data_IF_334301072757
#
_entry.id   IF_334301072757
#
_cell.length_a   1.000
_cell.length_b   1.000
_cell.length_c   1.000
_cell.angle_alpha   90.00
_cell.angle_beta   90.00
_cell.angle_gamma   90.00
#
_symmetry.space_group_name_H-M   'P 1'
#
loop_
_entity.id
_entity.type
_entity.pdbx_description
1 polymer ?
#
# COMPACT_ATOMS: atom_id res chain seq x y z
N UNK A 1 -4.05 28.83 -0.75
CA UNK A 1 -4.33 27.80 -0.21
C UNK A 1 -5.79 27.53 -0.79
N UNK A 2 -6.91 28.03 -1.24
CA UNK A 2 -8.45 27.67 -1.89
C UNK A 2 -7.86 26.94 -3.06
N UNK A 3 -6.83 27.35 -3.55
CA UNK A 3 -6.66 27.48 -5.45
C UNK A 3 -6.10 25.82 -5.20
N UNK A 4 -5.27 25.04 -4.10
CA UNK A 4 -4.38 24.09 -4.31
C UNK A 4 -5.75 22.90 -4.30
N UNK A 5 -6.62 23.59 -3.23
CA UNK A 5 -8.02 22.75 -2.86
C UNK A 5 -8.60 22.33 -3.98
N UNK A 6 -9.07 23.04 -4.72
CA UNK A 6 -9.55 23.03 -6.19
C UNK A 6 -8.75 22.48 -7.44
N UNK A 7 -7.69 22.32 -7.69
CA UNK A 7 -7.04 21.86 -8.17
C UNK A 7 -7.22 19.95 -7.74
N UNK A 8 -6.88 19.76 -6.76
CA UNK A 8 -7.00 18.75 -6.25
C UNK A 8 -8.33 17.92 -6.17
N UNK A 9 -9.00 18.77 -5.87
CA UNK A 9 -10.87 18.18 -6.40
C UNK A 9 -11.36 17.93 -7.61
N UNK A 10 -10.75 18.77 -8.81
CA UNK A 10 -11.09 18.74 -10.19
C UNK A 10 -10.35 17.73 -10.89
N UNK A 11 -8.72 16.83 -9.96
CA UNK A 11 -8.04 15.88 -10.51
C UNK A 11 -8.85 14.70 -10.11
N UNK A 12 -9.53 14.32 -9.25
CA UNK A 12 -10.25 13.51 -8.45
C UNK A 12 -11.10 13.29 -9.07
N UNK A 13 -12.11 14.72 -9.37
CA UNK A 13 -13.52 14.03 -10.31
C UNK A 13 -12.94 13.84 -11.91
N UNK A 14 -12.38 14.15 -12.64
CA UNK A 14 -11.86 13.70 -13.44
C UNK A 14 -11.24 12.30 -13.58
N UNK A 15 -11.00 11.59 -12.69
CA UNK A 15 -10.93 9.92 -12.62
C UNK A 15 -12.33 9.44 -12.60
N UNK A 16 -13.39 9.90 -12.22
CA UNK A 16 -14.38 8.94 -12.14
C UNK A 16 -15.04 9.21 -13.39
N UNK A 17 -14.70 8.15 -15.01
CA UNK A 17 -15.42 7.95 -15.90
C UNK A 17 -16.54 6.53 -15.34
N UNK A 18 -17.52 6.76 -16.50
CA UNK A 18 -18.20 6.29 -16.09
C UNK A 18 -17.62 4.42 -17.02
N UNK A 19 -17.93 3.92 -16.33
CA UNK A 19 -17.34 2.51 -16.68
C UNK A 19 -18.41 1.93 -17.60
N UNK A 20 -18.69 1.73 -18.81
CA UNK A 20 -20.14 1.37 -19.71
C UNK A 20 -19.54 0.05 -20.38
N UNK A 21 -18.48 -0.91 -20.23
CA UNK A 21 -17.83 -2.33 -20.34
C UNK A 21 -18.69 -2.92 -19.02
N UNK A 22 -19.08 -4.17 -19.18
CA UNK A 22 -19.26 -5.07 -18.33
C UNK A 22 -18.33 -5.49 -17.75
N UNK A 23 -18.01 -5.17 -16.50
CA UNK A 23 -16.56 -5.30 -15.83
C UNK A 23 -16.83 -6.70 -14.96
N UNK A 24 -16.60 -7.90 -15.46
CA UNK A 24 -16.68 -9.36 -14.46
C UNK A 24 -15.94 -8.78 -12.58
N UNK A 25 -16.60 -8.27 -11.95
CA UNK A 25 -16.30 -8.66 -10.48
C UNK A 25 -15.92 -9.86 -9.73
N UNK A 26 -15.39 -10.44 -8.71
CA UNK A 26 -14.55 -10.86 -8.52
C UNK A 26 -14.29 -10.57 -7.01
N UNK A 27 -14.59 -11.21 -5.71
CA UNK A 27 -14.83 -10.60 -4.51
C UNK A 27 -14.21 -11.76 -3.70
N UNK A 28 -12.45 -11.91 -3.20
CA UNK A 28 -11.78 -12.79 -2.47
C UNK A 28 -11.93 -12.68 -1.52
N UNK A 29 -11.98 -13.96 -0.18
CA UNK A 29 -12.39 -13.69 1.03
C UNK A 29 -11.80 -12.97 1.74
N UNK A 30 -11.41 -12.62 2.96
CA UNK A 30 -11.05 -11.71 3.80
C UNK A 30 -9.42 -12.21 3.85
N UNK A 31 -8.71 -11.30 3.63
CA UNK A 31 -7.18 -11.31 4.05
C UNK A 31 -7.07 -10.69 5.51
N UNK A 32 -6.28 -11.79 5.96
CA UNK A 32 -5.54 -11.19 7.25
C UNK A 32 -3.51 -10.38 7.42
N UNK A 33 -3.75 -9.71 7.88
CA UNK A 33 -2.41 -8.95 7.26
C UNK A 33 -1.55 -8.49 8.78
N UNK A 34 -0.87 -9.15 9.68
CA UNK A 34 -0.05 -9.16 11.10
C UNK A 34 0.94 -8.44 10.19
N UNK A 35 1.62 -7.35 10.79
CA UNK A 35 2.75 -6.66 10.32
C UNK A 35 3.77 -6.55 11.75
N UNK A 36 4.99 -6.63 11.37
CA UNK A 36 5.75 -6.05 13.01
C UNK A 36 6.65 -5.17 12.16
N UNK A 37 6.59 -3.84 12.57
CA UNK A 37 7.56 -2.87 12.17
C UNK A 37 8.84 -2.26 13.70
N UNK A 38 9.84 -2.11 12.99
CA UNK A 38 11.53 -1.29 13.69
C UNK A 38 11.64 -0.45 13.01
N UNK A 39 11.54 1.06 13.87
CA UNK A 39 11.53 1.74 13.17
C UNK A 39 13.20 2.23 14.31
N UNK A 40 14.37 3.24 13.50
CA UNK A 40 15.48 3.42 14.36
C UNK A 40 15.69 4.87 14.18
N UNK A 41 15.29 6.15 14.66
CA UNK A 41 15.58 7.27 14.46
C UNK A 41 16.95 7.70 14.81
N UNK A 42 17.56 8.23 13.53
CA UNK A 42 18.78 8.79 13.28
C UNK A 42 19.15 10.36 13.88
N UNK A 43 20.46 10.67 13.95
CA UNK A 43 20.78 12.28 14.49
C UNK A 43 19.95 12.33 12.65
N UNK A 44 19.82 14.10 12.63
CA UNK A 44 19.74 14.84 11.53
C UNK A 44 18.52 14.32 10.88
N UNK A 45 17.37 13.83 11.49
CA UNK A 45 16.39 14.23 11.37
C UNK A 45 16.25 12.69 9.96
N UNK A 46 16.85 12.05 10.40
CA UNK A 46 16.88 10.37 9.34
C UNK A 46 16.02 9.52 10.32
N UNK A 47 15.41 7.94 9.78
CA UNK A 47 15.12 6.78 10.31
C UNK A 47 15.32 5.58 8.98
N UNK A 48 15.64 4.74 9.89
CA UNK A 48 15.50 3.59 9.22
C UNK A 48 14.04 2.53 9.57
N UNK A 49 13.61 2.17 8.74
CA UNK A 49 12.64 1.32 8.86
C UNK A 49 12.82 -0.16 8.65
N UNK A 50 12.66 -1.12 9.19
CA UNK A 50 12.31 -2.69 9.32
C UNK A 50 10.85 -2.88 9.44
N UNK A 51 10.29 -3.80 8.57
CA UNK A 51 9.52 -4.35 8.64
C UNK A 51 9.08 -5.84 7.85
N UNK A 52 8.38 -6.66 8.68
CA UNK A 52 7.69 -8.17 8.17
C UNK A 52 6.22 -8.20 8.69
N UNK A 53 5.55 -8.66 7.59
CA UNK A 53 4.34 -8.53 6.98
C UNK A 53 4.22 -10.10 6.56
N UNK A 54 3.02 -10.77 7.52
CA UNK A 54 2.28 -12.04 6.70
C UNK A 54 1.24 -11.63 6.21
N UNK A 55 0.82 -12.61 5.30
CA UNK A 55 -0.55 -12.19 4.51
C UNK A 55 -1.32 -13.81 4.63
N UNK A 56 -2.12 -13.75 5.24
CA UNK A 56 -2.62 -14.89 4.90
C UNK A 56 -4.66 -14.72 4.68
N UNK A 57 -5.02 -15.34 3.48
CA UNK A 57 -6.25 -15.57 3.14
C UNK A 57 -6.96 -16.43 3.56
N UNK A 58 -8.44 -16.33 4.04
CA UNK A 58 -9.37 -16.81 4.49
C UNK A 58 -10.23 -17.66 3.64
N UNK A 59 -9.88 -17.68 2.31
CA UNK A 59 -10.25 -18.61 1.12
C UNK A 59 -9.62 -19.98 1.18
N UNK A 60 -10.22 -20.92 1.12
CA UNK A 60 -9.70 -22.14 0.80
C UNK A 60 -9.72 -22.56 -0.93
N UNK A 61 -9.19 -21.51 -1.38
CA UNK A 61 -9.04 -21.27 -2.70
C UNK A 61 -7.96 -22.15 -3.93
N UNK A 62 -7.43 -23.41 -2.73
CA UNK A 62 -6.74 -23.98 -3.57
C UNK A 62 -5.18 -24.36 -3.14
N UNK A 63 -4.74 -22.71 -3.03
CA UNK A 63 -3.16 -22.46 -2.79
C UNK A 63 -2.75 -22.25 -1.50
N UNK A 64 -3.86 -23.51 -0.50
CA UNK A 64 -3.24 -23.87 0.60
C UNK A 64 -2.45 -25.09 1.08
N UNK A 65 -1.06 -24.33 0.42
CA UNK A 65 0.01 -25.09 0.82
C UNK A 65 0.20 -25.60 2.00
N UNK A 66 0.39 -26.81 2.84
CA UNK A 66 0.85 -27.20 4.50
C UNK A 66 1.97 -27.08 4.65
N UNK A 67 2.70 -27.05 3.99
CA UNK A 67 4.06 -26.48 4.17
C UNK A 67 4.91 -25.19 4.41
N UNK A 68 3.28 -24.13 4.46
CA UNK A 68 3.42 -22.95 4.72
C UNK A 68 4.20 -22.90 6.08
N UNK A 69 5.09 -21.96 6.22
CA UNK A 69 5.92 -21.08 7.72
C UNK A 69 4.70 -20.41 8.31
N UNK A 70 3.93 -20.76 9.67
CA UNK A 70 2.98 -19.98 10.69
C UNK A 70 2.04 -19.92 9.44
N UNK A 71 1.41 -20.78 8.40
CA UNK A 71 0.30 -20.61 7.07
C UNK A 71 0.15 -19.49 6.30
N UNK A 72 1.23 -18.82 6.31
CA UNK A 72 1.20 -17.07 5.64
C UNK A 72 0.97 -17.51 4.19
N UNK A 73 0.38 -17.03 3.24
CA UNK A 73 0.19 -17.06 1.71
C UNK A 73 1.13 -16.26 1.14
N UNK A 74 1.54 -15.47 1.65
CA UNK A 74 3.01 -14.44 1.22
C UNK A 74 3.20 -13.48 2.83
N UNK A 75 4.69 -13.23 2.42
CA UNK A 75 5.85 -13.43 3.65
C UNK A 75 6.47 -11.77 2.70
N UNK A 76 6.48 -10.48 3.48
CA UNK A 76 6.95 -9.25 2.80
C UNK A 76 8.30 -9.09 4.36
N UNK A 77 9.87 -8.91 3.98
CA UNK A 77 10.66 -8.48 4.37
C UNK A 77 10.70 -6.81 3.66
N UNK A 78 10.18 -5.70 4.91
CA UNK A 78 10.83 -4.69 3.82
C UNK A 78 11.95 -3.51 4.77
N UNK A 79 12.89 -3.62 4.12
CA UNK A 79 14.14 -2.00 4.58
C UNK A 79 14.02 -0.95 4.02
N UNK A 80 13.83 0.22 4.68
CA UNK A 80 13.76 1.51 4.41
C UNK A 80 14.29 2.33 5.25
N UNK A 81 14.71 3.80 4.16
CA UNK A 81 15.35 4.96 4.56
C UNK A 81 14.49 5.85 4.50
N UNK A 82 14.47 7.36 4.99
CA UNK A 82 13.66 8.11 4.86
C UNK A 82 14.29 9.52 5.99
N UNK A 83 14.73 10.52 5.13
CA UNK A 83 15.01 11.95 5.50
C UNK A 83 14.68 13.20 5.81
N UNK A 84 13.85 14.10 6.66
CA UNK A 84 13.40 14.91 6.59
C UNK A 84 13.31 16.25 6.46
N UNK A 85 13.31 17.02 4.78
CA UNK A 85 13.83 18.38 5.34
C UNK A 85 13.41 19.17 6.00
N UNK A 86 12.08 18.65 6.17
CA UNK A 86 11.39 19.99 7.43
C UNK A 86 10.43 19.15 7.87
N UNK A 87 9.20 19.40 8.48
CA UNK A 87 8.58 19.07 9.16
C UNK A 87 7.48 19.20 8.58
N UNK A 88 7.38 19.01 6.92
CA UNK A 88 6.03 18.92 5.96
C UNK A 88 6.98 18.03 5.06
N UNK A 89 8.07 18.10 4.42
CA UNK A 89 8.47 17.00 3.63
C UNK A 89 9.42 16.06 3.89
N UNK A 90 9.63 14.96 3.20
CA UNK A 90 10.48 13.72 3.24
C UNK A 90 10.53 13.16 2.47
N UNK A 91 11.73 12.61 2.23
CA UNK A 91 11.79 11.82 0.88
C UNK A 91 12.51 10.59 1.41
N UNK A 92 12.48 9.46 0.57
CA UNK A 92 12.91 8.08 0.82
C UNK A 92 13.26 7.44 -0.20
N UNK A 93 13.50 5.94 0.38
CA UNK A 93 13.02 4.96 -0.33
C UNK A 93 13.11 3.27 0.32
N UNK A 94 12.34 2.20 0.01
CA UNK A 94 12.34 1.09 0.59
C UNK A 94 12.89 0.19 -0.13
N UNK A 95 13.03 -1.02 0.15
CA UNK A 95 13.30 -2.38 -0.65
C UNK A 95 12.72 -3.43 0.04
N UNK A 96 11.87 -3.51 -0.40
CA UNK A 96 10.83 -5.17 -0.19
C UNK A 96 11.17 -6.39 -1.01
N UNK A 97 11.47 -7.69 0.28
CA UNK A 97 11.39 -8.70 -0.36
C UNK A 97 10.22 -9.39 -0.36
N UNK A 98 9.54 -9.84 -0.99
CA UNK A 98 8.21 -10.61 -1.05
C UNK A 98 8.58 -12.32 -1.76
N UNK A 99 8.19 -12.91 -0.69
CA UNK A 99 7.89 -14.57 -0.81
C UNK A 99 6.66 -14.78 -0.95
N UNK A 100 6.25 -15.70 -1.76
CA UNK A 100 4.82 -16.77 -1.80
C UNK A 100 5.00 -17.42 -2.76
N UNK A 101 4.89 -18.30 -1.96
CA UNK A 101 4.86 -19.96 -2.66
C UNK A 101 5.90 -20.31 -3.32
N UNK A 102 6.40 -20.54 -4.69
CA UNK A 102 8.14 -20.58 -5.41
C UNK A 102 8.32 -19.41 -6.14
N UNK A 103 7.80 -18.43 -5.73
CA UNK A 103 8.30 -16.89 -6.05
C UNK A 103 8.84 -15.78 -5.43
N UNK A 104 9.92 -15.37 -5.73
CA UNK A 104 10.57 -14.37 -5.13
C UNK A 104 10.37 -13.34 -5.80
N UNK A 105 10.52 -12.01 -5.23
CA UNK A 105 9.81 -10.76 -5.82
C UNK A 105 10.89 -9.31 -5.29
N UNK A 106 11.73 -8.93 -5.26
CA UNK A 106 12.43 -7.61 -5.02
C UNK A 106 11.74 -6.41 -5.69
N UNK A 107 11.30 -5.68 -4.78
CA UNK A 107 10.79 -4.35 -4.78
C UNK A 107 11.12 -2.96 -4.73
N UNK A 108 12.34 -2.65 -4.84
CA UNK A 108 12.81 -1.16 -5.07
C UNK A 108 11.50 -0.23 -4.97
N UNK A 109 11.68 0.66 -4.34
CA UNK A 109 10.33 1.92 -4.13
C UNK A 109 11.27 3.18 -3.56
N UNK A 110 11.26 4.31 -4.35
CA UNK A 110 11.62 5.69 -4.21
C UNK A 110 10.61 6.58 -3.80
N UNK A 111 10.22 7.19 -2.91
CA UNK A 111 9.07 7.98 -2.09
C UNK A 111 9.34 9.66 -1.93
N UNK A 112 8.17 10.19 -2.17
CA UNK A 112 8.40 11.53 -1.50
C UNK A 112 6.81 11.55 -0.80
N UNK A 113 7.31 12.28 0.29
CA UNK A 113 6.04 12.57 1.36
C UNK A 113 5.82 14.46 1.52
N UNK A 114 5.56 14.53 1.73
CA UNK A 114 4.42 15.89 2.07
C UNK A 114 3.05 15.26 3.63
N UNK A 115 3.05 16.36 4.15
CA UNK A 115 2.21 16.19 5.44
C UNK A 115 2.14 18.30 5.88
N UNK A 116 0.24 18.06 5.68
CA UNK A 116 0.25 19.61 6.08
C UNK A 116 -0.97 19.66 7.00
N UNK A 117 -1.02 21.03 8.56
CA UNK A 117 -2.16 20.70 9.02
C UNK A 117 -3.21 21.48 8.24
N UNK A 118 -4.65 20.69 8.07
CA UNK A 118 -5.35 21.27 8.03
C UNK A 118 -6.86 21.34 8.65
N UNK A 119 -6.84 22.67 9.49
CA UNK A 119 -7.83 22.71 10.33
C UNK A 119 -7.26 21.93 11.91
N UNK A 120 -8.08 21.10 12.19
CA UNK A 120 -7.62 20.24 12.99
C UNK A 120 -7.35 18.34 12.78
N UNK A 121 -7.11 18.46 11.62
CA UNK A 121 -6.45 17.14 11.24
C UNK A 121 -5.11 17.50 10.49
N UNK A 122 -4.50 16.62 10.04
CA UNK A 122 -3.41 16.42 9.20
C UNK A 122 -3.58 15.94 7.71
N UNK A 123 -3.36 16.45 6.89
CA UNK A 123 -3.60 15.76 5.31
C UNK A 123 -1.89 15.64 4.87
N UNK A 124 -2.11 14.37 4.69
CA UNK A 124 -0.95 13.53 4.41
C UNK A 124 -0.95 13.14 2.75
N UNK A 125 -0.08 13.49 2.18
CA UNK A 125 0.38 12.34 0.69
C UNK A 125 1.81 12.06 0.73
N UNK A 126 1.76 10.70 -0.23
CA UNK A 126 3.20 10.08 -0.66
C UNK A 126 3.07 10.10 -2.15
N UNK A 127 3.85 10.45 -3.11
CA UNK A 127 4.11 10.04 -4.29
C UNK A 127 5.06 9.04 -4.13
N UNK A 128 5.14 7.59 -4.92
CA UNK A 128 6.48 6.88 -4.87
C UNK A 128 6.00 6.33 -5.96
N UNK A 129 7.47 5.83 -6.21
CA UNK A 129 7.99 4.38 -7.85
C UNK A 129 8.68 3.76 -7.64
N UNK A 130 7.51 2.14 -7.64
CA UNK A 130 8.59 0.95 -7.51
C UNK A 130 8.55 0.45 -8.41
N UNK A 131 9.53 -0.68 -8.27
CA UNK A 131 9.92 -1.10 -9.78
C UNK A 131 9.83 -3.39 -9.03
N UNK A 132 8.85 -3.89 -9.85
CA UNK A 132 9.29 -4.95 -9.16
C UNK A 132 9.98 -5.85 -10.16
N UNK A 133 10.74 -6.68 -9.37
CA UNK A 133 11.94 -7.42 -9.77
C UNK A 133 11.50 -9.15 -9.43
N UNK A 134 10.89 -9.61 -10.59
CA UNK A 134 10.52 -11.06 -10.39
C UNK A 134 12.14 -11.82 -10.35
N UNK A 135 11.41 -13.20 -9.61
CA UNK A 135 12.23 -14.33 -9.89
C UNK A 135 11.60 -15.41 -9.35
N UNK A 136 11.94 -16.78 -10.96
CA UNK A 136 13.09 -16.79 -11.94
C UNK A 136 12.84 -15.38 -13.01
N UNK A 137 14.03 -15.13 -13.44
CA UNK A 137 13.69 -14.02 -14.77
C UNK A 137 13.40 -14.18 -16.04
N UNK A 138 12.53 -14.83 -15.78
CA UNK A 138 11.34 -15.06 -17.24
C UNK A 138 10.09 -14.01 -16.86
N UNK A 139 9.79 -13.18 -16.10
CA UNK A 139 9.20 -12.84 -16.03
C UNK A 139 9.49 -11.09 -15.95
N UNK A 140 8.95 -10.09 -16.83
CA UNK A 140 8.69 -8.97 -17.02
C UNK A 140 9.00 -8.26 -16.11
N UNK A 141 9.94 -7.33 -15.46
CA UNK A 141 9.80 -6.61 -14.16
C UNK A 141 8.92 -5.16 -14.80
N UNK A 142 7.93 -4.45 -13.52
CA UNK A 142 6.94 -3.75 -13.96
C UNK A 142 7.15 -2.86 -12.87
N UNK A 143 6.80 -1.55 -13.53
CA UNK A 143 7.06 -0.22 -13.11
C UNK A 143 5.93 0.58 -12.22
N UNK A 144 5.87 0.62 -11.46
CA UNK A 144 4.30 1.57 -11.15
C UNK A 144 4.49 2.65 -10.22
N UNK A 145 3.92 3.75 -10.40
CA UNK A 145 3.77 4.84 -10.03
C UNK A 145 2.83 5.02 -8.45
N UNK A 146 2.68 5.60 -7.58
CA UNK A 146 1.47 5.12 -6.56
C UNK A 146 1.55 6.74 -6.08
N UNK A 147 0.22 7.22 -5.88
CA UNK A 147 -0.31 8.29 -4.97
C UNK A 147 -0.84 7.50 -3.52
N UNK A 148 -1.04 8.16 -2.65
CA UNK A 148 -1.54 7.82 -1.54
C UNK A 148 -2.16 9.32 -1.09
N UNK A 149 -3.06 9.55 -0.94
CA UNK A 149 -3.63 10.87 0.35
C UNK A 149 -4.25 10.36 1.62
N UNK A 150 -3.89 10.92 2.66
CA UNK A 150 -4.40 10.42 4.30
C UNK A 150 -5.14 11.74 5.03
N UNK A 151 -5.81 11.42 5.56
CA UNK A 151 -5.95 12.19 6.62
C UNK A 151 -6.03 11.45 8.21
N UNK A 152 -5.61 12.64 8.87
CA UNK A 152 -4.91 11.90 10.16
C UNK A 152 -5.52 12.72 11.45
N UNK A 153 -6.17 12.40 12.68
CA UNK A 153 -6.27 13.36 13.74
C UNK A 153 -5.23 12.86 14.65
N UNK A 154 -5.02 13.35 15.67
CA UNK A 154 -3.95 12.69 17.47
C UNK A 154 -5.44 13.72 18.64
N UNK A 155 -6.25 12.72 18.89
CA UNK A 155 -6.61 12.46 20.06
C UNK A 155 -6.13 11.97 21.29
N UNK A 156 -5.90 13.36 22.04
CA UNK A 156 -4.92 12.66 23.58
C UNK A 156 -6.57 12.33 24.62
N UNK A 157 -6.43 10.78 25.11
CA UNK A 157 -7.12 10.44 26.22
C UNK A 157 -6.27 10.24 27.57
N UNK A 158 -6.15 10.96 28.06
CA UNK A 158 -5.07 10.79 29.51
C UNK A 158 -4.19 10.02 29.14
N UNK A 159 -3.46 8.89 29.08
CA UNK A 159 -1.92 8.54 28.69
C UNK A 159 -2.02 8.04 27.94
N UNK A 160 -2.75 8.04 26.90
CA UNK A 160 -3.05 7.10 25.70
C UNK A 160 -3.06 8.15 24.43
N UNK A 161 -2.42 8.30 23.53
CA UNK A 161 -2.82 8.78 22.02
C UNK A 161 -3.32 8.27 21.30
N UNK A 162 -4.57 8.43 20.93
CA UNK A 162 -5.22 7.50 19.28
C UNK A 162 -5.33 8.52 18.60
N UNK A 163 -4.79 8.01 17.16
CA UNK A 163 -4.79 8.58 15.70
C UNK A 163 -5.62 7.95 14.89
N UNK A 164 -6.89 7.90 15.00
CA UNK A 164 -7.47 7.85 13.46
C UNK A 164 -7.28 8.29 12.65
N UNK A 165 -6.70 7.13 11.28
CA UNK A 165 -6.52 7.98 10.23
C UNK A 165 -7.46 7.24 8.64
N UNK A 166 -7.66 7.85 8.09
CA UNK A 166 -8.37 7.46 6.61
C UNK A 166 -7.33 7.36 5.98
N UNK A 167 -7.52 6.82 4.39
CA UNK A 167 -6.13 6.87 3.40
C UNK A 167 -6.82 6.26 2.12
N UNK A 168 -6.50 6.94 1.49
CA UNK A 168 -6.81 6.54 -0.46
C UNK A 168 -5.66 6.35 -1.48
N UNK A 169 -5.02 5.24 -1.61
CA UNK A 169 -4.42 4.72 -2.71
C UNK A 169 -4.70 4.23 -3.68
N UNK A 170 -4.25 4.84 -4.53
CA UNK A 170 -4.13 4.51 -6.21
C UNK A 170 -2.76 4.46 -7.01
N UNK A 171 -2.80 3.16 -7.70
CA UNK A 171 -1.45 3.22 -8.59
C UNK A 171 -2.23 3.01 -9.97
N UNK A 172 -0.89 2.92 -10.88
CA UNK A 172 -1.07 2.75 -12.45
C UNK A 172 0.71 2.36 -13.22
N UNK A 173 0.68 1.35 -13.92
CA UNK A 173 1.56 1.23 -14.62
C UNK A 173 2.21 2.19 -15.57
N UNK A 174 3.42 2.23 -15.33
CA UNK A 174 4.34 3.37 -15.95
C UNK A 174 5.12 2.55 -16.89
N UNK A 175 4.92 2.78 -18.38
CA UNK A 175 4.98 2.20 -19.37
C UNK A 175 5.80 3.18 -20.18
N UNK A 176 7.41 3.05 -20.75
CA UNK A 176 7.49 3.86 -21.57
C UNK A 176 7.29 3.84 -23.21
N UNK A 177 6.56 2.77 -23.66
CA UNK A 177 6.51 2.28 -24.67
C UNK A 177 5.08 1.43 -24.49
N UNK A 178 4.25 1.62 -25.28
CA UNK A 178 2.80 1.20 -25.19
C UNK A 178 2.35 0.11 -26.77
N UNK A 179 2.30 -0.72 -26.46
CA UNK A 179 2.47 -1.70 -27.38
C UNK A 179 0.70 -1.78 -28.00
N UNK A 180 0.94 -2.04 -29.00
CA UNK A 180 -1.10 -1.82 -29.85
C UNK A 180 -2.43 -2.19 -28.95
N UNK A 181 -1.67 -3.59 -28.08
CA UNK A 181 -2.43 -4.67 -27.57
C UNK A 181 -2.79 -4.06 -26.27
N UNK A 182 -2.22 -3.18 -25.38
CA UNK A 182 -2.27 -2.82 -24.67
C UNK A 182 -3.69 -1.44 -24.30
N UNK A 183 -4.58 -1.25 -25.57
CA UNK A 183 -5.74 -0.19 -25.49
C UNK A 183 -6.47 -0.14 -24.34
N UNK A 184 -6.54 -1.94 -23.89
CA UNK A 184 -7.93 -2.02 -23.51
C UNK A 184 -7.56 -2.33 -21.80
N UNK A 185 -6.71 -1.92 -20.80
CA UNK A 185 -5.83 -1.61 -19.96
C UNK A 185 -5.98 -0.22 -19.81
N UNK A 186 -7.08 -0.17 -18.34
CA UNK A 186 -7.17 0.73 -16.97
C UNK A 186 -5.95 1.34 -17.06
N UNK A 187 -5.95 2.98 -17.31
CA UNK A 187 -4.26 4.18 -16.36
C UNK A 187 -4.56 3.38 -14.75
N UNK A 188 -5.85 3.18 -14.00
CA UNK A 188 -5.63 2.34 -12.71
C UNK A 188 -5.97 1.51 -12.51
N UNK A 189 -4.71 0.68 -12.45
CA UNK A 189 -4.15 -1.39 -11.77
C UNK A 189 -4.63 -1.54 -10.45
N UNK A 190 -4.77 -0.55 -9.55
CA UNK A 190 -4.74 -0.77 -8.30
C UNK A 190 -5.49 0.24 -7.52
N UNK A 191 -6.29 0.38 -6.42
CA UNK A 191 -6.70 1.34 -5.12
C UNK A 191 -7.01 0.36 -3.74
N UNK A 192 -6.75 1.32 -3.14
CA UNK A 192 -6.74 0.52 -1.75
C UNK A 192 -7.88 1.87 -1.07
N UNK A 193 -8.72 1.68 -0.32
CA UNK A 193 -9.23 2.56 1.12
C UNK A 193 -9.20 2.09 2.24
N UNK A 194 -8.29 2.75 3.46
CA UNK A 194 -8.02 1.95 4.05
C UNK A 194 -8.82 2.82 5.35
N UNK A 195 -8.77 2.44 6.70
CA UNK A 195 -9.23 3.17 7.87
C UNK A 195 -8.00 2.44 8.70
N UNK A 196 -7.72 3.33 9.58
CA UNK A 196 -7.10 2.65 10.68
C UNK A 196 -6.77 3.47 12.10
N UNK A 197 -6.78 2.80 13.29
CA UNK A 197 -6.85 3.59 14.56
C UNK A 197 -5.53 3.31 14.97
N UNK A 198 -4.18 4.26 15.46
CA UNK A 198 -3.24 3.93 15.91
C UNK A 198 -3.66 4.07 17.42
N UNK A 199 -2.82 3.46 18.16
CA UNK A 199 -3.10 3.63 19.51
C UNK A 199 -1.59 3.54 20.34
N UNK A 200 -1.34 4.22 20.50
CA UNK A 200 0.15 4.84 21.15
C UNK A 200 0.68 4.04 22.43
N UNK A 201 0.28 3.19 23.22
CA UNK A 201 0.39 2.52 24.02
C UNK A 201 2.05 3.07 25.14
N UNK A 202 3.09 3.53 24.72
CA UNK A 202 4.11 3.99 25.57
C UNK A 202 4.83 4.82 24.69
N UNK A 203 5.92 5.41 25.03
CA UNK A 203 7.23 6.35 23.94
C UNK A 203 7.69 5.31 22.93
N UNK A 204 7.30 4.36 22.89
CA UNK A 204 8.48 3.42 22.21
C UNK A 204 7.31 1.96 21.34
N UNK A 205 6.31 2.21 21.35
CA UNK A 205 5.16 1.16 21.27
C UNK A 205 4.32 2.07 20.77
N UNK A 206 3.30 1.25 19.46
CA UNK A 206 2.17 1.72 18.70
C UNK A 206 1.36 0.54 18.60
N UNK A 207 0.16 0.12 18.44
CA UNK A 207 -0.19 -0.94 18.07
C UNK A 207 -1.43 -0.34 16.91
N UNK A 208 -1.28 -0.60 15.71
CA UNK A 208 -2.51 0.11 14.58
C UNK A 208 -3.06 -1.00 14.16
N UNK A 209 -4.31 -1.44 14.76
CA UNK A 209 -5.77 -2.38 14.00
C UNK A 209 -5.90 -1.27 12.70
N UNK A 210 -6.30 -1.86 11.74
CA UNK A 210 -6.41 -1.63 10.73
C UNK A 210 -7.66 -2.85 9.67
N UNK A 211 -8.40 -1.53 8.66
CA UNK A 211 -9.20 -2.58 7.28
C UNK A 211 -9.55 -1.91 6.37
N UNK A 212 -9.07 -2.74 5.25
CA UNK A 212 -8.91 -2.02 3.60
C UNK A 212 -9.61 -2.93 2.69
N UNK A 213 -10.15 -1.85 2.10
CA UNK A 213 -11.08 -2.44 0.78
C UNK A 213 -10.24 -2.01 -0.34
N UNK A 214 -9.35 -2.82 -0.71
CA UNK A 214 -8.64 -3.37 -2.16
C UNK A 214 -9.45 -3.53 -3.47
N UNK A 215 -9.01 -3.28 -4.68
CA UNK A 215 -9.05 -3.52 -5.58
C UNK A 215 -8.05 -3.61 -6.62
N UNK A 216 -7.61 -4.40 -7.22
CA UNK A 216 -6.87 -4.91 -8.59
C UNK A 216 -7.77 -4.56 -10.05
N UNK A 217 -7.04 -4.15 -10.45
CA UNK A 217 -8.29 -3.81 -12.26
C UNK A 217 -6.86 -4.19 -12.86
N UNK A 218 -7.42 -5.36 -13.83
CA UNK A 218 -6.86 -6.20 -14.91
C UNK A 218 -7.89 -6.36 -16.11
N UNK A 219 -7.09 -6.88 -16.55
CA UNK A 219 -7.78 -7.65 -18.42
C UNK A 219 -7.63 -8.78 -18.36
N UNK A 220 -8.42 -9.71 -18.57
CA UNK A 220 -8.64 -11.19 -18.41
C UNK A 220 -8.61 -11.36 -20.14
N UNK A 221 -7.81 -12.72 -20.42
CA UNK A 221 -7.72 -12.82 -21.29
C UNK A 221 -8.60 -14.25 -21.87
N UNK A 222 -9.53 -14.11 -22.61
CA UNK A 222 -10.11 -14.78 -23.10
C UNK A 222 -9.85 -16.70 -22.65
N UNK A 223 -10.76 -17.31 -22.33
CA UNK A 223 -10.59 -18.60 -22.23
C UNK A 223 -11.70 -19.68 -22.72
N UNK A 224 -11.09 -20.54 -23.37
CA UNK A 224 -11.37 -21.47 -24.65
C UNK A 224 -11.66 -22.87 -24.05
N UNK A 225 -12.84 -23.58 -23.99
CA UNK A 225 -12.74 -25.19 -24.03
C UNK A 225 -11.84 -25.93 -25.00
N UNK A 226 -11.47 -27.50 -24.47
CA UNK A 226 -10.79 -28.01 -25.71
C UNK A 226 -10.98 -28.12 -26.98
N UNK A 227 -12.56 -27.38 -27.49
CA UNK A 227 -12.79 -27.71 -28.74
C UNK A 227 -12.75 -26.02 -29.30
N UNK A 228 -12.24 -25.37 -28.60
CA UNK A 228 -11.76 -23.88 -28.69
C UNK A 228 -12.93 -22.63 -28.94
N UNK A 229 -14.30 -23.46 -27.96
CA UNK A 229 -15.65 -22.15 -27.93
C UNK A 229 -14.74 -21.88 -27.07
N UNK A 230 -15.09 -20.29 -27.09
CA UNK A 230 -15.36 -19.24 -26.00
C UNK A 230 -15.91 -19.56 -24.88
N UNK A 231 -15.42 -20.05 -24.01
CA UNK A 231 -16.02 -20.17 -22.21
C UNK A 231 -16.25 -19.12 -21.29
N UNK A 232 -15.11 -18.32 -21.83
CA UNK A 232 -15.39 -17.02 -21.04
C UNK A 232 -14.73 -15.84 -21.78
N UNK A 233 -14.96 -14.65 -22.20
CA UNK A 233 -15.01 -13.84 -22.58
C UNK A 233 -13.65 -12.69 -22.69
N UNK A 234 -12.68 -12.50 -23.40
CA UNK A 234 -11.67 -11.56 -22.74
C UNK A 234 -12.64 -10.33 -22.06
N UNK A 235 -11.98 -9.36 -21.37
CA UNK A 235 -12.23 -8.46 -20.94
C UNK A 235 -12.25 -8.10 -19.55
N UNK A 236 -12.54 -6.46 -18.67
CA UNK A 236 -12.01 -6.41 -17.75
C UNK A 236 -12.65 -7.20 -16.43
N UNK A 237 -11.26 -7.12 -15.39
CA UNK A 237 -12.18 -7.76 -14.56
C UNK A 237 -11.85 -6.97 -13.44
N UNK A 238 -12.26 -7.01 -12.38
CA UNK A 238 -12.03 -6.27 -10.94
C UNK A 238 -11.76 -7.27 -9.57
N UNK A 239 -10.81 -7.57 -8.99
CA UNK A 239 -10.77 -8.65 -7.85
C UNK A 239 -10.19 -7.72 -6.78
N UNK A 240 -11.72 -7.67 -6.04
CA UNK A 240 -11.75 -7.15 -4.82
C UNK A 240 -11.30 -7.69 -3.09
N UNK A 241 -10.71 -7.70 -2.29
CA UNK A 241 -10.07 -8.11 -1.53
C UNK A 241 -10.21 -7.48 0.11
N UNK A 242 -11.25 -7.82 0.62
CA UNK A 242 -10.72 -7.08 1.74
C UNK A 242 -10.15 -7.56 2.77
N UNK A 243 -9.00 -6.75 3.40
CA UNK A 243 -8.25 -6.89 4.17
C UNK A 243 -8.26 -6.50 5.76
N UNK A 244 -7.83 -7.48 7.11
CA UNK A 244 -7.80 -7.13 8.20
C UNK A 244 -6.61 -7.43 8.47
N UNK A 245 -5.66 -5.84 9.66
CA UNK A 245 -4.55 -6.34 9.46
C UNK A 245 -4.39 -5.29 10.98
N UNK A 246 -2.99 -5.82 11.50
CA UNK A 246 -2.62 -5.55 12.94
C UNK A 246 -0.99 -5.01 12.59
N UNK A 247 -0.64 -3.83 12.72
CA UNK A 247 0.82 -3.37 13.18
C UNK A 247 1.20 -3.06 14.64
N UNK A 248 2.12 -3.57 14.55
CA UNK A 248 2.78 -3.79 15.96
C UNK A 248 4.48 -2.71 15.25
N UNK A 249 4.40 -1.64 16.20
CA UNK A 249 5.18 -0.80 16.29
C UNK A 249 6.75 -0.33 17.10
N UNK A 250 7.86 -0.82 16.58
CA UNK A 250 8.91 -0.38 17.85
C UNK A 250 9.78 0.50 17.95
N UNK A 251 9.47 1.77 18.35
CA UNK A 251 10.51 3.39 17.61
C UNK A 251 11.73 3.22 18.78
N UNK A 252 12.71 3.44 18.27
CA UNK A 252 14.29 3.49 19.12
C UNK A 252 14.07 4.69 18.80
N UNK A 253 14.74 5.37 20.02
CA UNK A 253 14.98 6.85 19.60
C UNK A 253 16.49 6.86 20.11
N UNK A 254 17.34 7.32 19.34
CA UNK A 254 19.33 7.93 19.68
C UNK A 254 19.37 9.22 19.89
N UNK A 255 19.43 8.84 21.04
CA UNK A 255 19.40 11.02 22.18
C UNK A 255 18.47 12.07 21.76
N UNK A 256 17.11 12.03 21.47
CA UNK A 256 16.55 12.40 21.90
C UNK A 256 15.16 12.48 22.41
N UNK A 257 14.69 13.74 22.66
CA UNK A 257 13.11 13.49 23.24
C UNK A 257 12.24 12.75 22.49
N UNK A 258 11.65 12.28 22.44
CA UNK A 258 10.58 11.26 22.03
C UNK A 258 9.13 12.26 21.72
N UNK A 259 9.23 13.02 22.09
CA UNK A 259 8.03 14.30 22.26
C UNK A 259 8.63 15.03 20.85
N UNK A 260 9.63 15.10 20.57
CA UNK A 260 10.05 16.34 19.76
C UNK A 260 10.17 15.73 18.07
N UNK A 261 9.80 14.48 17.73
CA UNK A 261 10.24 13.61 16.61
C UNK A 261 8.70 13.48 16.09
N UNK A 262 8.74 13.53 14.41
CA UNK A 262 7.50 12.85 14.10
C UNK A 262 7.23 11.50 13.77
N UNK A 263 6.62 10.95 13.87
CA UNK A 263 6.15 9.41 14.16
C UNK A 263 6.05 9.45 12.73
N UNK A 264 6.86 8.24 11.84
CA UNK A 264 6.62 8.08 10.79
C UNK A 264 4.99 7.54 10.06
N UNK A 265 4.20 7.77 9.35
CA UNK A 265 3.06 7.10 8.95
C UNK A 265 3.53 5.54 8.98
N UNK A 266 2.76 4.83 8.84
CA UNK A 266 2.76 3.33 8.65
C UNK A 266 3.22 3.22 7.03
N UNK A 267 3.66 2.50 6.68
CA UNK A 267 4.19 2.83 5.13
C UNK A 267 3.66 1.52 4.89
N UNK A 268 2.11 1.80 4.29
CA UNK A 268 1.22 0.24 3.60
C UNK A 268 0.84 1.15 1.94
#
# INVERSE_FOLDING_TARGET
MKQLFACTLLLAASLAQPATAQTRRTVYGLQLWPELQAELALPGNDYLLLAVRGQNSTDNNGYHDPSRFLGFDERRVTAGYEHFWNEHWSVGGTMAYISASKIYVLVPEALLRHRSPVGPLTFGQRLSLERTLPSPTNAKGQTNARLRIDLEKIVTLGQVALRPRLSYEASTRVRLLRASTDNNERSIDFTSLRGEMGCRLSSCFDLTPWVAYQTNYSFGLGQTDEFGNITIPAGRANAVSPVLGIDLRFTFLQGQDAAKRQTLPTQH
#
